data_IF_980316117961
#
_entry.id   IF_980316117961
#
_cell.length_a   1.000
_cell.length_b   1.000
_cell.length_c   1.000
_cell.angle_alpha   90.00
_cell.angle_beta   90.00
_cell.angle_gamma   90.00
#
_symmetry.space_group_name_H-M   'P 1'
#
loop_
_entity.id
_entity.type
_entity.pdbx_description
1 polymer ?
#
# COMPACT_ATOMS: atom_id res chain seq x y z
N UNK A 1 -63.40 2.60 39.49
CA UNK A 1 -61.80 2.75 39.63
C UNK A 1 -60.98 4.07 38.79
N UNK A 2 -60.06 4.29 39.59
CA UNK A 2 -59.85 5.50 40.44
C UNK A 2 -59.51 6.62 39.55
N UNK A 3 -59.65 7.79 39.42
CA UNK A 3 -59.14 8.99 39.63
C UNK A 3 -58.51 9.93 38.70
N UNK A 4 -58.37 11.15 38.25
CA UNK A 4 -58.37 11.82 37.34
C UNK A 4 -57.47 13.11 37.71
N UNK A 5 -56.41 13.48 36.64
CA UNK A 5 -56.13 14.66 36.67
C UNK A 5 -54.58 15.13 37.71
N UNK A 6 -54.12 16.50 37.85
CA UNK A 6 -53.28 16.34 36.23
C UNK A 6 -51.55 17.32 36.25
N UNK A 7 -51.06 17.64 35.44
CA UNK A 7 -49.87 18.71 34.57
C UNK A 7 -48.57 18.89 35.96
N UNK A 8 -47.73 19.79 35.72
CA UNK A 8 -47.35 20.19 34.36
C UNK A 8 -45.54 20.78 34.45
N UNK A 9 -44.70 20.97 33.57
CA UNK A 9 -44.11 21.32 33.37
C UNK A 9 -42.47 21.83 34.29
N UNK A 10 -41.12 21.88 33.56
CA UNK A 10 -40.61 22.58 32.50
C UNK A 10 -39.13 22.49 32.91
N UNK A 11 -37.98 22.38 31.82
CA UNK A 11 -36.92 22.64 31.68
C UNK A 11 -35.86 22.04 30.99
N UNK A 12 -35.43 21.76 30.42
CA UNK A 12 -34.48 21.94 30.23
C UNK A 12 -32.84 21.41 29.69
N UNK A 13 -32.22 20.79 28.86
CA UNK A 13 -30.65 20.60 28.87
C UNK A 13 -30.11 19.68 29.72
N UNK A 14 -28.56 18.80 29.27
CA UNK A 14 -28.22 18.63 27.93
C UNK A 14 -26.55 17.44 28.62
N UNK A 15 -27.10 16.97 27.12
CA UNK A 15 -25.37 15.99 27.20
C UNK A 15 -24.69 14.76 27.90
N UNK A 16 -24.40 13.98 27.19
CA UNK A 16 -23.42 12.86 27.11
C UNK A 16 -23.47 12.04 28.18
N UNK A 17 -23.04 10.44 27.68
CA UNK A 17 -22.26 9.26 28.10
C UNK A 17 -22.57 8.46 27.72
N UNK A 18 -21.50 7.86 26.66
CA UNK A 18 -21.34 6.15 26.16
C UNK A 18 -21.07 5.95 27.39
N UNK A 19 -21.46 3.50 27.02
CA UNK A 19 -20.99 3.41 27.75
C UNK A 19 -21.79 1.44 28.27
N UNK A 20 -21.10 0.54 27.23
CA UNK A 20 -21.87 -0.28 27.30
C UNK A 20 -20.31 -1.31 27.36
N UNK A 21 -20.55 -1.96 28.22
CA UNK A 21 -19.54 -3.06 28.95
C UNK A 21 -19.51 -4.37 28.45
N UNK A 22 -19.31 -5.10 27.39
CA UNK A 22 -19.54 -6.42 27.49
C UNK A 22 -19.05 -7.09 28.98
N UNK A 23 -19.76 -7.84 29.67
CA UNK A 23 -19.55 -8.38 30.91
C UNK A 23 -19.41 -10.06 30.44
N UNK A 24 -18.30 -10.63 30.50
CA UNK A 24 -18.02 -12.01 30.20
C UNK A 24 -18.96 -12.45 31.10
N UNK A 25 -19.70 -13.49 31.00
CA UNK A 25 -20.83 -14.02 31.95
C UNK A 25 -19.66 -15.62 32.53
N UNK A 26 -18.90 -15.95 33.13
CA UNK A 26 -18.49 -16.30 33.83
C UNK A 26 -19.24 -18.12 34.25
N UNK A 27 -20.58 -18.03 34.33
CA UNK A 27 -21.24 -19.08 35.12
C UNK A 27 -21.85 -20.10 34.16
N UNK A 28 -21.71 -20.61 32.77
CA UNK A 28 -22.02 -21.35 32.35
C UNK A 28 -20.50 -22.80 32.33
N UNK A 29 -19.28 -22.74 32.19
CA UNK A 29 -18.98 -23.59 32.39
C UNK A 29 -18.20 -24.35 33.72
N UNK A 30 -18.99 -23.77 34.60
CA UNK A 30 -18.51 -24.65 35.58
C UNK A 30 -19.17 -25.98 36.16
N UNK A 31 -20.05 -26.35 35.29
CA UNK A 31 -20.85 -27.27 35.53
C UNK A 31 -20.90 -29.11 34.83
N UNK A 32 -19.15 -29.27 34.21
CA UNK A 32 -18.78 -29.88 33.67
C UNK A 32 -16.96 -30.30 33.94
N UNK A 33 -17.12 -30.48 35.62
CA UNK A 33 -15.97 -30.34 36.26
C UNK A 33 -15.98 -32.54 36.41
N UNK A 34 -14.90 -32.82 36.33
CA UNK A 34 -14.24 -34.09 36.11
C UNK A 34 -14.75 -35.01 35.47
N UNK A 35 -14.05 -35.18 33.83
CA UNK A 35 -13.39 -36.34 33.16
C UNK A 35 -12.59 -36.18 31.99
N UNK A 36 -12.08 -35.32 32.21
CA UNK A 36 -10.75 -35.48 30.90
C UNK A 36 -9.43 -35.67 31.18
N UNK A 37 -9.27 -36.25 32.30
CA UNK A 37 -7.94 -36.76 32.77
C UNK A 37 -7.24 -38.20 32.40
N UNK A 38 -7.91 -38.43 30.94
CA UNK A 38 -7.67 -40.04 30.51
C UNK A 38 -8.63 -39.67 28.84
N UNK A 39 -7.65 -39.56 27.93
CA UNK A 39 -7.22 -39.79 26.62
C UNK A 39 -6.07 -39.54 26.03
N UNK A 40 -4.83 -39.46 26.54
CA UNK A 40 -3.82 -39.64 25.53
C UNK A 40 -2.73 -40.55 26.46
N UNK A 41 -3.32 -41.65 26.42
CA UNK A 41 -2.07 -43.09 26.65
C UNK A 41 -2.00 -43.12 24.73
N UNK A 42 -0.69 -41.95 24.71
CA UNK A 42 -0.07 -42.61 23.46
C UNK A 42 2.10 -41.58 23.85
N UNK A 43 2.69 -42.64 24.19
CA UNK A 43 3.79 -42.12 24.27
C UNK A 43 5.04 -41.39 23.02
N UNK A 44 4.42 -40.23 24.06
CA UNK A 44 5.91 -39.33 23.00
C UNK A 44 6.22 -38.18 23.47
N UNK A 45 7.62 -38.00 23.89
CA UNK A 45 8.06 -36.98 24.65
C UNK A 45 8.01 -35.70 23.96
N UNK A 46 6.54 -34.58 23.97
CA UNK A 46 6.57 -33.74 23.47
C UNK A 46 7.33 -32.82 24.14
N UNK A 47 8.17 -32.45 23.04
CA UNK A 47 8.88 -31.43 23.89
C UNK A 47 7.97 -30.08 24.23
N UNK A 48 8.35 -29.84 25.80
CA UNK A 48 7.44 -27.94 26.59
C UNK A 48 7.60 -27.40 25.71
N UNK A 49 6.63 -26.81 24.88
CA UNK A 49 6.51 -25.65 23.57
C UNK A 49 6.95 -24.20 24.39
N UNK A 50 8.03 -23.49 24.42
CA UNK A 50 8.75 -22.25 24.69
C UNK A 50 7.27 -21.29 24.57
N UNK A 51 6.79 -20.50 25.68
CA UNK A 51 5.60 -19.96 25.89
C UNK A 51 6.15 -18.16 24.76
N UNK A 52 7.56 -17.82 25.32
CA UNK A 52 8.39 -16.95 24.38
C UNK A 52 8.34 -17.12 22.69
N UNK A 53 8.37 -18.50 22.63
CA UNK A 53 8.41 -18.67 20.99
C UNK A 53 7.26 -18.46 20.46
N UNK A 54 6.27 -19.07 21.29
CA UNK A 54 4.74 -18.98 20.64
C UNK A 54 4.10 -17.42 20.37
N UNK A 55 4.34 -16.58 21.47
CA UNK A 55 4.01 -15.19 21.74
C UNK A 55 4.78 -14.82 20.78
N UNK A 56 5.87 -14.79 20.40
CA UNK A 56 6.38 -14.22 18.94
C UNK A 56 6.11 -14.68 17.52
N UNK A 57 5.67 -16.24 17.48
CA UNK A 57 5.40 -15.94 16.29
C UNK A 57 3.83 -16.24 16.01
N UNK A 58 2.67 -16.24 17.08
CA UNK A 58 1.49 -16.15 16.37
C UNK A 58 1.06 -15.06 16.62
N UNK A 59 2.03 -13.92 16.93
CA UNK A 59 1.68 -12.30 16.70
C UNK A 59 0.15 -12.14 16.51
N UNK A 60 -0.96 -12.59 17.60
CA UNK A 60 -2.03 -12.24 17.72
C UNK A 60 -2.73 -10.72 18.07
N UNK A 61 -3.55 -10.03 17.00
CA UNK A 61 -4.14 -8.90 17.47
C UNK A 61 -5.47 -8.97 18.77
N UNK A 62 -5.67 -9.85 19.19
CA UNK A 62 -6.53 -10.40 19.85
C UNK A 62 -6.46 -11.23 21.44
N UNK A 63 -5.36 -10.80 21.79
CA UNK A 63 -4.98 -11.45 23.32
C UNK A 63 -5.43 -10.58 24.35
N UNK A 64 -6.89 -11.94 24.87
CA UNK A 64 -7.34 -11.15 26.57
C UNK A 64 -6.24 -10.35 26.79
N UNK A 65 -6.98 -9.38 27.44
CA UNK A 65 -6.23 -8.41 28.40
C UNK A 65 -5.75 -8.97 29.77
N UNK A 66 -6.79 -10.25 30.35
CA UNK A 66 -6.16 -10.34 31.16
C UNK A 66 -4.32 -11.31 31.61
N UNK A 67 -4.26 -11.35 29.94
CA UNK A 67 -3.08 -12.13 29.80
C UNK A 67 -1.68 -10.54 29.72
N UNK A 68 -2.01 -9.74 29.73
CA UNK A 68 -1.51 -8.14 28.91
C UNK A 68 -0.95 -7.64 30.36
N UNK A 69 0.63 -7.45 29.98
CA UNK A 69 0.90 -6.91 31.55
C UNK A 69 0.34 -5.61 31.67
N UNK A 70 -0.03 -5.01 32.27
CA UNK A 70 -0.53 -3.31 32.28
C UNK A 70 0.93 -2.29 32.19
N UNK A 71 1.93 -2.09 32.07
CA UNK A 71 3.19 -1.62 32.14
C UNK A 71 3.72 -1.85 30.81
N UNK A 72 3.90 -3.37 30.32
CA UNK A 72 5.13 -3.09 28.87
C UNK A 72 3.62 -3.12 27.08
N UNK A 73 2.02 -3.00 27.92
CA UNK A 73 1.10 -3.54 27.20
C UNK A 73 1.56 -4.93 26.42
N UNK A 74 2.44 -5.62 26.49
CA UNK A 74 2.67 -7.03 26.20
C UNK A 74 1.99 -8.56 27.11
N UNK A 75 1.86 -9.42 26.19
CA UNK A 75 1.77 -10.96 26.76
C UNK A 75 2.49 -11.02 28.01
N UNK A 76 1.90 -11.55 29.27
CA UNK A 76 3.11 -11.67 30.24
C UNK A 76 3.46 -13.01 29.80
N UNK A 77 5.05 -13.79 30.15
CA UNK A 77 5.73 -14.35 30.18
C UNK A 77 5.93 -15.10 31.41
N UNK A 78 6.32 -14.59 32.63
CA UNK A 78 6.47 -14.35 34.18
C UNK A 78 5.47 -13.60 34.81
N UNK A 79 3.86 -14.03 34.69
CA UNK A 79 3.67 -13.25 35.72
C UNK A 79 3.50 -13.14 36.98
N UNK A 80 3.67 -12.00 37.93
CA UNK A 80 3.21 -11.70 39.39
C UNK A 80 2.64 -10.64 39.54
N UNK A 81 2.20 -11.04 41.11
CA UNK A 81 0.65 -10.32 41.66
C UNK A 81 1.48 -9.15 42.65
N UNK A 82 0.88 -8.25 42.93
CA UNK A 82 0.89 -7.54 44.00
C UNK A 82 0.22 -7.62 44.86
N UNK A 83 0.67 -7.51 45.97
CA UNK A 83 -0.44 -7.16 47.46
C UNK A 83 -2.05 -6.23 47.10
N UNK A 84 -1.59 -5.53 46.17
CA UNK A 84 -3.23 -4.76 45.64
C UNK A 84 -4.26 -5.95 44.85
N UNK A 85 -3.08 -7.13 44.37
CA UNK A 85 -4.32 -7.78 43.37
C UNK A 85 -4.09 -8.20 41.93
N UNK A 86 -3.14 -6.84 41.70
CA UNK A 86 -2.91 -6.55 40.92
C UNK A 86 -1.81 -7.33 39.72
N UNK A 87 -1.69 -7.79 38.69
CA UNK A 87 -0.45 -8.91 38.01
C UNK A 87 0.29 -8.09 37.02
N UNK A 88 1.35 -8.27 36.90
CA UNK A 88 2.33 -7.48 35.95
C UNK A 88 3.48 -9.01 35.20
N UNK A 89 4.20 -8.53 34.55
CA UNK A 89 5.02 -9.22 33.90
C UNK A 89 6.55 -8.84 34.83
N UNK A 90 7.10 -9.88 35.47
CA UNK A 90 7.92 -9.80 36.71
C UNK A 90 9.11 -8.85 36.28
N UNK A 91 9.72 -8.92 35.10
CA UNK A 91 11.01 -8.34 34.52
C UNK A 91 10.52 -6.56 34.74
N UNK A 92 8.98 -6.47 33.95
CA UNK A 92 8.42 -4.35 34.61
C UNK A 92 8.40 -4.15 35.37
N UNK A 93 7.68 -4.78 36.58
CA UNK A 93 7.55 -4.52 37.88
C UNK A 93 8.62 -4.64 38.47
N UNK A 94 9.71 -5.18 38.44
CA UNK A 94 10.93 -5.14 38.91
C UNK A 94 11.68 -4.06 38.44
N UNK A 95 11.85 -3.72 37.20
CA UNK A 95 12.27 -2.62 36.77
C UNK A 95 11.73 -1.68 37.44
N UNK A 96 10.23 -1.62 37.39
CA UNK A 96 9.53 0.05 38.55
C UNK A 96 10.07 0.18 39.76
N UNK A 97 10.17 -1.18 40.33
CA UNK A 97 10.83 -0.94 41.84
C UNK A 97 11.65 -0.30 41.86
N UNK A 98 12.84 -1.10 40.89
CA UNK A 98 14.17 -0.43 40.39
C UNK A 98 14.79 1.22 40.57
N UNK A 99 13.77 1.72 40.10
CA UNK A 99 13.26 3.40 40.05
C UNK A 99 12.77 3.95 41.03
N UNK A 100 12.35 3.29 42.18
CA UNK A 100 12.01 3.60 43.70
C UNK A 100 10.86 3.99 43.57
N UNK A 101 9.73 3.47 42.83
CA UNK A 101 8.45 3.76 42.43
C UNK A 101 7.68 2.30 43.63
N UNK A 102 6.87 2.79 44.75
CA UNK A 102 7.18 1.60 45.37
C UNK A 102 4.75 1.69 45.77
N UNK A 103 4.47 2.12 44.47
CA UNK A 103 3.15 1.85 44.05
C UNK A 103 2.84 1.33 43.47
N UNK A 104 1.43 0.96 43.35
CA UNK A 104 1.13 0.22 42.06
C UNK A 104 0.95 0.94 40.96
N UNK A 105 1.04 0.25 39.86
CA UNK A 105 1.39 1.17 38.53
C UNK A 105 -0.37 1.39 37.84
N UNK A 106 -1.12 0.78 38.30
CA UNK A 106 -2.81 0.63 38.24
C UNK A 106 -3.48 1.23 39.00
N UNK A 107 -3.28 0.82 40.30
CA UNK A 107 -4.19 1.58 41.10
C UNK A 107 -3.69 2.94 41.61
N UNK A 108 -2.88 3.14 41.71
CA UNK A 108 -1.61 4.53 41.80
C UNK A 108 -1.41 4.11 44.02
N UNK A 109 -1.62 3.10 44.10
CA UNK A 109 -1.81 2.70 46.04
C UNK A 109 -0.37 2.49 46.31
N UNK A 110 0.12 3.06 47.10
CA UNK A 110 1.15 2.27 48.10
C UNK A 110 1.02 1.44 48.56
N UNK A 111 2.57 0.57 48.15
CA UNK A 111 2.59 -1.14 48.76
C UNK A 111 2.78 -0.70 50.02
N UNK A 112 2.09 -1.57 50.78
CA UNK A 112 2.39 -2.03 51.85
C UNK A 112 3.04 -3.24 52.03
N UNK A 113 3.23 -4.24 50.95
CA UNK A 113 4.52 -4.81 50.71
C UNK A 113 4.99 -5.07 49.57
N UNK A 114 5.77 -4.99 49.76
CA UNK A 114 6.91 -4.91 48.46
C UNK A 114 7.58 -6.61 47.73
N UNK A 115 6.72 -7.64 48.62
CA UNK A 115 6.71 -8.96 47.71
C UNK A 115 5.97 -9.28 46.86
N UNK A 116 6.55 -9.99 45.72
CA UNK A 116 6.38 -10.44 44.80
C UNK A 116 5.40 -11.83 44.46
N UNK A 117 4.50 -12.33 44.38
CA UNK A 117 4.25 -13.33 44.37
C UNK A 117 4.16 -13.90 42.75
N UNK A 118 4.43 -15.08 42.22
CA UNK A 118 4.40 -15.86 41.55
C UNK A 118 3.23 -16.48 41.23
N UNK A 119 2.45 -15.80 40.09
CA UNK A 119 0.70 -16.02 39.66
C UNK A 119 1.00 -17.32 38.87
N UNK A 120 0.96 -18.43 39.45
CA UNK A 120 0.97 -19.39 38.63
C UNK A 120 -0.25 -20.32 37.79
N UNK A 121 -1.03 -19.74 38.06
CA UNK A 121 -2.51 -19.83 38.02
C UNK A 121 -2.63 -19.21 36.43
N UNK A 122 -2.51 -17.92 36.36
CA UNK A 122 -2.03 -17.21 34.96
C UNK A 122 -1.18 -17.25 34.46
N UNK A 123 -0.26 -17.99 34.74
CA UNK A 123 0.74 -18.44 33.96
C UNK A 123 0.56 -19.83 33.41
N UNK A 124 -0.37 -20.67 33.50
CA UNK A 124 -1.12 -22.35 33.02
C UNK A 124 -1.98 -21.36 32.02
N UNK A 125 -2.69 -20.38 32.00
CA UNK A 125 -3.76 -19.83 31.66
C UNK A 125 -3.40 -19.78 30.30
N UNK A 126 -2.45 -18.41 30.34
CA UNK A 126 -1.31 -17.91 29.53
C UNK A 126 -1.13 -18.73 28.39
N UNK A 127 0.07 -19.89 29.03
CA UNK A 127 0.22 -20.90 28.06
C UNK A 127 -0.36 -21.73 27.32
N UNK A 128 -1.87 -22.42 28.33
CA UNK A 128 -2.29 -23.34 27.27
C UNK A 128 -3.22 -22.57 26.24
N UNK A 129 -3.73 -21.39 26.70
CA UNK A 129 -4.38 -20.52 25.25
C UNK A 129 -3.05 -20.44 24.13
N UNK A 130 -2.24 -20.23 24.26
CA UNK A 130 -0.73 -19.72 23.33
C UNK A 130 -0.84 -20.36 22.78
N UNK A 131 -0.33 -22.35 23.86
CA UNK A 131 -0.01 -23.27 23.30
C UNK A 131 -1.51 -24.17 22.58
N UNK A 132 -3.06 -23.96 22.44
CA UNK A 132 -3.46 -24.40 21.79
C UNK A 132 -3.71 -23.52 20.47
N UNK A 133 -3.60 -21.81 20.47
CA UNK A 133 -3.43 -21.15 19.32
C UNK A 133 -2.62 -22.01 18.38
N UNK A 134 -1.01 -21.79 18.75
CA UNK A 134 -0.50 -22.21 18.45
C UNK A 134 -0.39 -23.52 17.20
N UNK A 135 -0.64 -25.17 18.20
CA UNK A 135 -0.97 -26.21 17.90
C UNK A 135 -1.96 -25.96 16.37
N UNK A 136 -3.17 -25.12 16.64
CA UNK A 136 -4.15 -25.24 15.47
C UNK A 136 -3.62 -24.08 14.28
N UNK A 137 -2.40 -23.44 14.41
CA UNK A 137 -1.52 -22.60 13.65
C UNK A 137 -1.20 -23.16 13.07
N UNK A 138 -0.10 -24.35 13.34
CA UNK A 138 0.62 -25.56 12.99
C UNK A 138 0.27 -26.15 12.06
N UNK A 139 -1.33 -26.79 12.42
CA UNK A 139 -1.95 -27.64 12.32
C UNK A 139 -2.58 -27.04 10.41
N UNK A 140 -3.01 -26.37 10.54
CA UNK A 140 -3.53 -25.22 9.19
C UNK A 140 -2.25 -24.89 8.46
N UNK A 141 -0.99 -24.55 8.93
CA UNK A 141 -0.04 -24.74 7.90
C UNK A 141 0.57 -26.03 7.41
N UNK A 142 0.53 -27.26 7.65
CA UNK A 142 0.85 -28.37 7.50
C UNK A 142 -0.14 -28.87 6.49
N UNK A 143 -1.44 -28.63 6.56
CA UNK A 143 -2.25 -28.79 5.72
C UNK A 143 -3.09 -27.94 4.25
N UNK A 144 -2.41 -26.87 4.84
CA UNK A 144 -2.04 -25.79 3.30
C UNK A 144 -0.78 -26.41 2.81
N UNK A 145 0.73 -26.92 3.01
CA UNK A 145 1.48 -27.18 2.79
C UNK A 145 0.89 -28.54 1.76
N UNK A 146 0.13 -29.59 3.09
CA UNK A 146 0.16 -30.85 1.90
C UNK A 146 -0.75 -30.24 0.69
N UNK A 147 -1.65 -29.92 1.04
CA UNK A 147 -2.98 -29.56 -0.11
C UNK A 147 -2.22 -28.37 -1.23
N UNK A 148 -1.14 -27.57 -1.02
CA UNK A 148 -0.58 -27.49 -1.98
C UNK A 148 0.32 -27.92 -2.37
N UNK A 149 1.02 -29.23 -2.24
CA UNK A 149 1.65 -30.02 -3.01
C UNK A 149 0.63 -31.03 -3.64
N UNK A 150 -0.42 -31.61 -3.38
CA UNK A 150 -1.65 -31.93 -4.22
C UNK A 150 -1.83 -31.21 -4.98
N UNK A 151 -2.19 -30.22 -5.21
CA UNK A 151 -2.61 -29.27 -5.80
C UNK A 151 -2.08 -29.00 -7.04
N UNK A 152 -0.34 -28.92 -6.62
CA UNK A 152 0.71 -28.71 -8.21
C UNK A 152 0.85 -30.17 -8.05
N UNK A 153 0.78 -30.90 -7.94
CA UNK A 153 1.21 -32.31 -8.66
C UNK A 153 -0.68 -32.82 -9.84
N UNK A 154 -1.49 -32.72 -9.20
CA UNK A 154 -2.70 -32.25 -9.60
C UNK A 154 -2.38 -31.51 -11.31
N UNK A 155 -1.79 -30.51 -11.08
CA UNK A 155 -1.80 -29.25 -11.82
C UNK A 155 -0.87 -29.49 -13.12
N UNK A 156 -0.15 -30.40 -12.91
CA UNK A 156 0.60 -30.90 -14.01
C UNK A 156 -0.17 -31.88 -14.89
N UNK A 157 -1.10 -32.79 -14.09
CA UNK A 157 -1.66 -33.66 -14.83
C UNK A 157 -2.93 -32.84 -15.52
N UNK A 158 -3.72 -32.18 -14.79
CA UNK A 158 -5.44 -31.75 -15.81
C UNK A 158 -4.61 -30.73 -16.73
N UNK A 159 -5.87 -30.92 -17.60
CA UNK A 159 -5.99 -29.95 -18.73
C UNK A 159 -7.51 -28.90 -18.88
N UNK A 160 -7.69 -28.07 -19.38
CA UNK A 160 -9.33 -27.46 -19.76
C UNK A 160 -9.60 -26.56 -18.77
N UNK A 161 -11.08 -27.04 -18.27
CA UNK A 161 -11.40 -26.70 -16.83
C UNK A 161 -11.19 -26.88 -15.61
N UNK A 162 -10.96 -28.39 -15.91
CA UNK A 162 -10.15 -28.74 -14.54
C UNK A 162 -8.88 -27.79 -13.92
N UNK A 163 -8.07 -27.66 -15.12
CA UNK A 163 -6.79 -26.73 -14.35
C UNK A 163 -7.38 -25.26 -14.34
N UNK A 164 -8.49 -24.93 -14.74
CA UNK A 164 -8.76 -23.73 -14.46
C UNK A 164 -8.94 -23.71 -12.54
N UNK A 165 -9.68 -25.02 -12.18
CA UNK A 165 -10.44 -24.85 -11.33
C UNK A 165 -9.30 -25.58 -10.43
N UNK A 166 -8.04 -26.18 -10.66
CA UNK A 166 -7.17 -26.31 -9.71
C UNK A 166 -6.36 -25.39 -9.30
N UNK A 167 -6.40 -23.99 -10.27
CA UNK A 167 -5.61 -22.80 -10.38
C UNK A 167 -6.30 -21.62 -9.08
N UNK A 168 -7.69 -22.02 -9.41
CA UNK A 168 -8.67 -20.82 -8.52
C UNK A 168 -8.47 -21.43 -7.19
N UNK A 169 -8.02 -22.79 -6.81
CA UNK A 169 -7.96 -23.28 -5.36
C UNK A 169 -6.42 -22.87 -4.77
N UNK A 170 -5.49 -23.31 -6.00
CA UNK A 170 -4.22 -22.95 -5.54
C UNK A 170 -4.06 -21.12 -5.52
N UNK A 171 -4.87 -20.36 -5.93
CA UNK A 171 -4.65 -19.20 -5.18
C UNK A 171 -5.04 -18.52 -3.65
N UNK A 172 -6.45 -19.33 -3.61
CA UNK A 172 -6.89 -19.45 -2.41
C UNK A 172 -5.60 -19.50 -1.20
N UNK A 173 -5.32 -20.69 -1.69
CA UNK A 173 -4.00 -21.29 -0.30
C UNK A 173 -3.24 -20.51 -0.37
N UNK A 174 -2.71 -19.79 -1.75
CA UNK A 174 -1.32 -18.91 -1.69
C UNK A 174 -1.91 -17.27 -1.62
N UNK A 175 -2.69 -17.19 -1.31
CA UNK A 175 -3.39 -15.89 -0.75
C UNK A 175 -3.53 -15.93 0.97
N UNK A 176 -3.47 -16.90 1.51
CA UNK A 176 -4.03 -17.08 2.83
C UNK A 176 -2.99 -17.37 3.59
N UNK A 177 -1.85 -18.53 2.89
CA UNK A 177 -0.63 -18.56 3.89
C UNK A 177 0.56 -18.43 3.39
N UNK A 178 1.65 -17.93 4.12
CA UNK A 178 3.03 -17.79 3.39
C UNK A 178 3.53 -19.11 3.35
N UNK A 179 3.44 -20.05 3.80
CA UNK A 179 3.93 -21.62 3.89
C UNK A 179 3.47 -21.95 2.80
N UNK A 180 2.21 -21.73 2.16
CA UNK A 180 1.81 -22.44 0.84
C UNK A 180 2.99 -21.80 -0.09
N UNK A 181 2.92 -20.47 -0.44
CA UNK A 181 3.53 -19.74 -1.06
C UNK A 181 5.24 -20.03 -0.97
N UNK A 182 5.93 -20.39 0.30
CA UNK A 182 7.28 -21.43 0.21
C UNK A 182 6.86 -22.43 -0.18
N UNK A 183 6.25 -23.27 -0.20
CA UNK A 183 6.20 -24.96 -1.23
C UNK A 183 5.99 -24.36 -2.32
N UNK A 184 5.08 -23.45 -2.47
CA UNK A 184 4.90 -23.33 -4.25
C UNK A 184 6.10 -23.20 -4.53
N UNK A 185 7.04 -22.12 -4.30
CA UNK A 185 8.55 -22.12 -5.04
C UNK A 185 9.61 -23.19 -4.78
N UNK A 186 9.15 -24.08 -3.15
CA UNK A 186 10.80 -24.99 -3.48
C UNK A 186 10.35 -26.25 -4.18
N UNK A 187 8.78 -26.31 -4.72
CA UNK A 187 8.48 -27.63 -5.51
C UNK A 187 8.57 -26.89 -7.18
N UNK A 188 9.27 -25.70 -7.30
CA UNK A 188 9.54 -25.43 -8.86
C UNK A 188 8.17 -25.01 -9.25
N UNK A 189 7.32 -24.47 -8.44
CA UNK A 189 5.69 -24.27 -8.92
C UNK A 189 6.02 -23.36 -9.79
N UNK A 190 6.75 -21.91 -9.60
CA UNK A 190 7.16 -21.42 -10.21
C UNK A 190 7.12 -21.55 -11.90
N UNK A 191 8.36 -22.15 -11.93
CA UNK A 191 8.22 -22.74 -13.91
C UNK A 191 7.30 -23.36 -14.25
N UNK A 192 6.75 -24.35 -13.78
CA UNK A 192 4.95 -24.83 -14.01
C UNK A 192 4.50 -23.69 -14.22
N UNK A 193 3.70 -22.50 -13.23
CA UNK A 193 3.29 -21.68 -13.70
C UNK A 193 3.21 -20.86 -14.90
N UNK A 194 4.84 -20.49 -15.03
CA UNK A 194 5.58 -19.92 -15.97
C UNK A 194 5.04 -20.23 -17.30
N UNK A 195 5.45 -21.80 -17.67
CA UNK A 195 5.24 -22.86 -18.75
C UNK A 195 3.49 -22.19 -18.96
N UNK A 196 2.50 -22.46 -18.33
CA UNK A 196 1.13 -22.11 -18.47
C UNK A 196 0.95 -20.83 -19.44
N UNK A 197 2.23 -19.65 -19.24
CA UNK A 197 2.10 -18.18 -19.88
C UNK A 197 2.42 -18.41 -21.10
N UNK A 198 1.74 -18.20 -22.54
CA UNK A 198 1.98 -18.34 -23.62
C UNK A 198 1.30 -17.76 -24.73
N UNK A 199 1.60 -18.02 -26.12
CA UNK A 199 0.96 -17.52 -26.94
C UNK A 199 -0.76 -17.67 -26.81
N UNK A 200 -0.92 -19.21 -26.46
CA UNK A 200 -2.12 -20.11 -26.78
C UNK A 200 -2.60 -20.01 -25.42
N UNK A 201 -2.46 -18.88 -24.23
CA UNK A 201 -3.04 -19.22 -23.08
C UNK A 201 -4.32 -18.35 -23.10
N UNK A 202 -5.34 -18.89 -22.65
CA UNK A 202 -6.30 -18.67 -22.34
C UNK A 202 -6.09 -17.38 -21.31
N UNK A 203 -7.37 -16.38 -21.57
CA UNK A 203 -7.51 -15.27 -20.59
C UNK A 203 -7.71 -15.73 -18.89
N UNK A 204 -8.83 -17.04 -19.10
CA UNK A 204 -9.21 -17.61 -17.40
C UNK A 204 -7.97 -18.38 -17.08
N UNK A 205 -6.89 -18.99 -17.59
CA UNK A 205 -5.40 -19.41 -17.24
C UNK A 205 -4.82 -18.29 -17.03
N UNK A 206 -4.74 -17.26 -17.57
CA UNK A 206 -3.34 -16.10 -17.18
C UNK A 206 -3.84 -15.44 -15.79
N UNK A 207 -5.33 -14.97 -16.16
CA UNK A 207 -5.33 -14.26 -15.14
C UNK A 207 -5.17 -15.03 -13.38
N UNK A 208 -5.60 -16.09 -13.37
CA UNK A 208 -5.13 -17.21 -12.28
C UNK A 208 -3.72 -17.25 -11.81
N UNK A 209 -2.63 -17.50 -13.20
CA UNK A 209 -1.24 -17.74 -13.26
C UNK A 209 -0.76 -16.64 -12.33
N UNK A 210 -0.87 -15.39 -13.01
CA UNK A 210 -0.34 -14.28 -12.58
C UNK A 210 -0.94 -13.52 -11.12
N UNK A 211 -2.26 -13.93 -10.73
CA UNK A 211 -2.85 -13.60 -9.44
C UNK A 211 -1.79 -14.50 -8.30
N UNK A 212 -1.64 -16.10 -8.85
CA UNK A 212 -0.50 -16.14 -8.17
C UNK A 212 0.65 -15.88 -7.73
N UNK A 213 1.44 -16.31 -9.19
CA UNK A 213 2.59 -15.49 -9.28
C UNK A 213 3.20 -14.00 -8.90
N UNK A 214 2.29 -13.23 -8.45
CA UNK A 214 2.53 -11.55 -7.70
C UNK A 214 2.65 -11.98 -6.96
N UNK A 215 2.22 -12.87 -5.68
CA UNK A 215 2.20 -13.24 -4.38
C UNK A 215 3.63 -13.62 -4.29
N UNK A 216 4.35 -14.94 -4.96
CA UNK A 216 5.42 -15.62 -4.70
C UNK A 216 6.51 -15.01 -5.04
N UNK A 217 7.49 -15.52 -4.19
CA UNK A 217 9.25 -14.85 -4.11
C UNK A 217 9.62 -15.40 -5.77
N UNK A 218 10.28 -14.32 -6.50
CA UNK A 218 10.85 -14.78 -7.68
C UNK A 218 12.11 -14.54 -7.36
N UNK A 219 12.72 -15.96 -8.56
CA UNK A 219 14.45 -15.69 -7.90
C UNK A 219 15.16 -15.29 -9.40
N UNK A 220 16.24 -14.88 -9.56
CA UNK A 220 16.61 -14.28 -10.70
C UNK A 220 16.19 -15.04 -12.46
N UNK A 221 16.62 -16.38 -12.23
CA UNK A 221 15.97 -17.22 -13.14
C UNK A 221 14.92 -17.21 -13.81
N UNK A 222 13.77 -17.32 -12.69
CA UNK A 222 12.39 -17.15 -13.08
C UNK A 222 12.06 -16.03 -13.15
N UNK A 223 12.70 -14.79 -12.81
CA UNK A 223 12.31 -13.32 -13.67
C UNK A 223 12.94 -13.05 -14.96
N UNK A 224 13.76 -13.89 -15.71
CA UNK A 224 14.50 -13.89 -16.97
C UNK A 224 13.49 -15.23 -17.70
N UNK A 225 12.98 -16.06 -17.38
CA UNK A 225 12.20 -16.94 -17.48
C UNK A 225 10.88 -16.14 -17.97
N UNK A 226 10.09 -15.25 -17.18
CA UNK A 226 8.56 -14.89 -17.46
C UNK A 226 9.06 -12.71 -18.51
N UNK A 227 10.53 -12.91 -18.29
CA UNK A 227 10.59 -11.50 -19.06
C UNK A 227 10.60 -12.09 -20.84
N UNK A 228 10.54 -13.39 -21.16
CA UNK A 228 10.74 -13.51 -22.18
C UNK A 228 9.55 -13.10 -23.42
N UNK A 229 9.62 -12.35 -24.63
CA UNK A 229 8.34 -11.97 -24.96
C UNK A 229 7.19 -11.88 -25.33
N UNK A 230 7.12 -13.55 -25.50
CA UNK A 230 5.77 -14.16 -25.78
C UNK A 230 5.11 -14.37 -24.35
N UNK A 231 5.83 -14.23 -23.06
CA UNK A 231 5.05 -14.39 -21.93
C UNK A 231 4.63 -12.77 -21.30
N UNK A 232 5.40 -12.27 -21.50
CA UNK A 232 4.71 -10.56 -21.83
C UNK A 232 3.56 -10.19 -22.34
N UNK A 233 3.65 -11.02 -23.47
CA UNK A 233 2.78 -10.96 -24.88
C UNK A 233 0.98 -10.86 -23.84
N UNK A 234 1.58 -12.87 -23.31
CA UNK A 234 0.19 -12.92 -23.04
C UNK A 234 -0.03 -12.38 -21.79
N UNK A 235 0.67 -12.08 -20.83
CA UNK A 235 0.24 -11.12 -19.38
C UNK A 235 -0.54 -8.97 -20.20
N UNK A 236 0.06 -8.71 -21.14
CA UNK A 236 -0.37 -7.59 -21.81
C UNK A 236 -2.00 -8.20 -22.20
N UNK A 237 -1.90 -8.91 -22.99
CA UNK A 237 -3.46 -10.08 -23.75
C UNK A 237 -4.39 -9.90 -22.53
N UNK A 238 -3.45 -10.07 -21.13
CA UNK A 238 -4.13 -10.50 -19.58
C UNK A 238 -5.33 -9.18 -19.27
N UNK A 239 -4.52 -8.10 -19.11
CA UNK A 239 -4.19 -6.52 -18.70
C UNK A 239 -5.37 -6.17 -19.66
N UNK A 240 -5.36 -6.28 -20.89
CA UNK A 240 -6.03 -5.74 -21.86
C UNK A 240 -7.62 -6.09 -21.75
N UNK A 241 -8.03 -7.52 -20.97
CA UNK A 241 -9.53 -8.15 -21.47
C UNK A 241 -9.89 -7.85 -19.63
N UNK A 242 -8.80 -7.73 -18.62
CA UNK A 242 -9.08 -7.95 -17.16
C UNK A 242 -10.19 -7.44 -16.40
N UNK A 243 -10.65 -7.80 -15.43
CA UNK A 243 -11.30 -7.28 -14.12
C UNK A 243 -10.17 -6.18 -13.53
N UNK A 244 -10.26 -5.15 -13.08
CA UNK A 244 -9.59 -3.79 -11.86
C UNK A 244 -8.56 -4.75 -11.56
N UNK A 245 -9.07 -5.89 -10.66
CA UNK A 245 -8.30 -6.66 -9.88
C UNK A 245 -7.16 -7.66 -10.40
N UNK A 246 -7.46 -7.87 -11.68
CA UNK A 246 -6.32 -8.63 -12.77
C UNK A 246 -5.37 -7.62 -13.26
N UNK A 247 -6.05 -6.79 -13.48
CA UNK A 247 -4.89 -5.06 -14.16
C UNK A 247 -4.08 -5.32 -13.20
N UNK A 248 -4.21 -4.68 -12.19
CA UNK A 248 -3.84 -4.92 -10.94
C UNK A 248 -2.34 -5.65 -10.81
N UNK A 249 -2.92 -6.84 -10.82
CA UNK A 249 -1.89 -8.25 -11.02
C UNK A 249 -0.99 -8.04 -11.56
N UNK A 250 -1.33 -7.55 -13.18
CA UNK A 250 -0.48 -7.88 -14.25
C UNK A 250 0.74 -6.82 -13.84
N UNK A 251 -0.20 -5.58 -13.96
CA UNK A 251 1.24 -4.59 -13.61
C UNK A 251 1.78 -4.91 -12.51
N UNK A 252 1.57 -5.47 -11.35
CA UNK A 252 2.54 -5.86 -10.62
C UNK A 252 3.36 -6.48 -10.55
N UNK A 253 2.90 -7.64 -11.36
CA UNK A 253 3.63 -8.78 -11.72
C UNK A 253 4.73 -8.06 -12.73
N UNK A 254 4.76 -7.09 -14.00
CA UNK A 254 5.38 -6.31 -14.81
C UNK A 254 6.38 -5.56 -14.08
N UNK A 255 5.94 -4.62 -13.10
CA UNK A 255 7.15 -3.84 -12.10
C UNK A 255 7.88 -5.00 -11.59
N UNK A 256 7.49 -5.85 -10.67
CA UNK A 256 8.34 -7.19 -9.74
C UNK A 256 9.41 -7.49 -11.28
N UNK A 257 9.10 -7.44 -12.43
CA UNK A 257 10.30 -7.83 -13.10
C UNK A 257 10.49 -7.11 -14.29
N UNK A 258 10.68 -5.84 -13.86
CA UNK A 258 11.33 -4.98 -14.43
C UNK A 258 12.76 -4.44 -13.14
N UNK A 259 12.96 -5.02 -11.90
CA UNK A 259 13.20 -5.12 -11.15
C UNK A 259 15.17 -5.88 -11.06
N UNK A 260 14.72 -6.52 -12.37
CA UNK A 260 16.04 -7.05 -12.72
C UNK A 260 17.08 -6.78 -13.35
N UNK A 261 18.11 -6.99 -13.19
CA UNK A 261 19.87 -6.72 -13.43
C UNK A 261 19.95 -6.21 -14.66
N UNK A 262 19.54 -7.18 -15.58
CA UNK A 262 19.81 -7.44 -16.94
C UNK A 262 18.15 -6.80 -17.60
N UNK A 263 17.44 -6.52 -17.18
CA UNK A 263 16.25 -6.02 -17.69
C UNK A 263 16.34 -4.90 -18.91
N UNK A 264 15.85 -5.27 -20.04
CA UNK A 264 15.85 -4.67 -21.28
C UNK A 264 14.52 -3.69 -21.88
N UNK A 265 14.59 -2.68 -21.86
CA UNK A 265 13.11 -2.07 -22.15
C UNK A 265 12.50 -2.19 -23.14
N UNK A 266 13.39 -3.14 -24.44
CA UNK A 266 12.16 -3.44 -25.80
C UNK A 266 11.62 -4.65 -25.03
N UNK A 267 11.57 -4.85 -24.18
CA UNK A 267 10.43 -5.71 -23.57
C UNK A 267 9.04 -5.24 -23.52
N UNK A 268 8.90 -4.18 -22.91
CA UNK A 268 8.55 -3.02 -22.37
C UNK A 268 7.73 -2.12 -23.27
N UNK A 269 7.98 -2.06 -24.40
CA UNK A 269 7.91 -0.98 -25.76
C UNK A 269 7.17 -1.64 -26.66
N UNK A 270 6.13 -2.03 -25.93
CA UNK A 270 4.77 -2.63 -26.61
C UNK A 270 3.82 -1.26 -26.56
N UNK A 271 3.18 -0.83 -27.89
CA UNK A 271 1.60 -0.15 -28.51
C UNK A 271 0.53 -0.59 -27.39
N UNK A 272 0.41 -1.73 -27.44
CA UNK A 272 -0.48 -2.60 -26.73
C UNK A 272 -0.51 -2.44 -25.12
N UNK A 273 0.36 -2.37 -24.43
CA UNK A 273 1.07 -2.39 -22.61
C UNK A 273 0.32 -1.04 -22.61
N UNK A 274 1.21 0.08 -23.29
CA UNK A 274 1.39 1.29 -23.14
C UNK A 274 -0.72 1.93 -23.22
N UNK A 275 -1.15 1.26 -24.06
CA UNK A 275 -2.96 1.79 -24.33
C UNK A 275 -3.64 0.75 -23.47
N UNK A 276 -2.97 -0.32 -22.78
CA UNK A 276 -4.04 -1.04 -21.83
C UNK A 276 -3.50 -0.10 -20.30
N UNK A 277 -2.41 0.48 -20.21
CA UNK A 277 -2.03 1.65 -19.12
C UNK A 277 -3.26 2.40 -19.52
N UNK A 278 -2.93 3.51 -19.98
CA UNK A 278 -3.35 4.45 -20.58
C UNK A 278 -5.15 4.47 -20.29
N UNK A 279 -5.42 3.43 -20.68
CA UNK A 279 -7.62 2.71 -20.31
C UNK A 279 -7.33 2.13 -18.94
N UNK A 280 -6.62 1.71 -18.44
CA UNK A 280 -6.79 1.89 -16.87
C UNK A 280 -6.51 3.11 -16.07
N UNK A 281 -5.87 3.75 -16.28
CA UNK A 281 -5.23 5.44 -15.89
C UNK A 281 -6.44 6.13 -16.09
N UNK A 282 -7.05 6.17 -17.46
CA UNK A 282 -8.39 7.22 -17.91
C UNK A 282 -9.34 6.94 -17.05
N UNK A 283 -9.79 5.28 -16.64
CA UNK A 283 -11.28 4.79 -16.11
C UNK A 283 -11.38 5.62 -14.67
N UNK A 284 -12.38 6.50 -15.39
CA UNK A 284 -13.53 7.31 -14.28
C UNK A 284 -14.39 6.36 -13.40
N UNK A 285 -14.39 4.78 -13.52
CA UNK A 285 -15.27 3.88 -12.59
C UNK A 285 -14.81 4.09 -11.84
N UNK A 286 -12.90 3.47 -11.88
CA UNK A 286 -12.37 2.70 -11.05
C UNK A 286 -11.16 3.89 -10.73
N UNK A 287 -11.56 4.52 -9.58
CA UNK A 287 -9.96 5.77 -9.56
C UNK A 287 -8.69 4.86 -8.97
N UNK A 288 -9.02 3.72 -8.60
CA UNK A 288 -8.49 2.73 -7.90
C UNK A 288 -7.10 2.14 -8.85
N UNK A 289 -7.71 2.22 -9.95
CA UNK A 289 -6.25 2.09 -11.44
C UNK A 289 -5.68 2.86 -11.55
N UNK A 290 -5.65 3.79 -11.00
CA UNK A 290 -5.13 5.02 -11.45
C UNK A 290 -3.32 5.36 -11.02
N UNK A 291 -3.47 4.54 -9.40
CA UNK A 291 -2.29 4.45 -9.08
C UNK A 291 -1.32 3.72 -9.62
N UNK A 292 -1.50 1.88 -9.68
CA UNK A 292 -0.78 1.05 -9.98
C UNK A 292 -0.92 1.37 -11.62
N UNK A 293 -1.35 2.11 -12.40
CA UNK A 293 -1.71 2.37 -13.82
C UNK A 293 -0.35 3.60 -14.04
N UNK A 294 -0.44 4.41 -13.30
CA UNK A 294 0.29 5.68 -13.39
C UNK A 294 2.17 5.19 -12.81
N UNK A 295 2.02 4.21 -11.67
CA UNK A 295 3.25 3.73 -10.89
C UNK A 295 4.29 2.39 -12.34
N UNK A 296 3.66 1.94 -12.74
CA UNK A 296 4.30 1.58 -14.16
C UNK A 296 4.44 1.91 -15.37
N UNK A 297 3.75 3.49 -15.57
CA UNK A 297 3.91 3.87 -16.78
C UNK A 297 4.98 5.06 -16.67
N UNK A 298 4.76 5.29 -14.99
CA UNK A 298 6.44 6.46 -14.24
C UNK A 298 7.73 5.48 -14.89
N UNK A 299 7.81 4.10 -14.36
CA UNK A 299 8.84 3.22 -14.71
C UNK A 299 9.29 2.90 -15.94
N UNK A 300 7.99 2.84 -17.19
CA UNK A 300 8.63 2.98 -18.21
C UNK A 300 9.14 3.94 -19.01
N UNK A 301 8.33 5.14 -18.82
CA UNK A 301 9.05 6.23 -19.05
C UNK A 301 10.30 6.74 -18.70
N UNK A 302 10.65 6.12 -17.75
CA UNK A 302 12.28 6.42 -17.42
C UNK A 302 13.37 6.24 -18.53
N UNK A 303 13.16 5.14 -19.28
CA UNK A 303 13.40 4.89 -20.57
C UNK A 303 13.18 5.39 -21.79
N UNK A 304 14.53 5.98 -22.41
CA UNK A 304 14.30 7.51 -23.18
C UNK A 304 13.68 6.52 -24.95
N UNK A 305 13.87 5.35 -25.23
CA UNK A 305 13.49 4.65 -26.20
C UNK A 305 12.09 4.68 -25.76
N UNK A 306 11.26 4.55 -24.84
CA UNK A 306 9.94 4.49 -25.01
C UNK A 306 9.32 5.63 -24.95
N UNK A 307 9.76 6.80 -24.39
CA UNK A 307 9.47 8.49 -24.47
C UNK A 307 8.05 8.61 -25.92
N UNK A 308 8.88 8.43 -27.19
CA UNK A 308 8.02 8.59 -27.91
C UNK A 308 6.90 7.77 -28.46
N UNK A 309 7.13 6.93 -27.80
CA UNK A 309 5.99 5.71 -28.03
C UNK A 309 4.91 6.09 -27.24
N UNK A 310 5.38 6.89 -25.64
CA UNK A 310 4.14 7.04 -25.06
C UNK A 310 3.24 8.40 -25.55
N UNK A 311 3.80 8.98 -26.51
CA UNK A 311 3.83 10.01 -26.80
C UNK A 311 2.76 10.09 -28.24
N UNK A 312 3.18 8.94 -28.69
CA UNK A 312 2.77 8.68 -30.16
C UNK A 312 1.05 8.07 -29.50
N UNK A 313 0.82 7.43 -28.84
CA UNK A 313 -0.38 6.95 -28.25
C UNK A 313 -1.60 7.61 -27.48
N UNK A 314 -1.13 9.23 -27.60
CA UNK A 314 -1.72 10.20 -27.35
C UNK A 314 -1.84 10.32 -25.73
N UNK A 315 -0.74 10.02 -24.86
CA UNK A 315 -0.92 9.96 -23.77
C UNK A 315 -1.22 11.66 -22.69
N UNK A 316 -0.08 12.50 -23.62
CA UNK A 316 -0.04 13.46 -22.98
C UNK A 316 -1.53 13.94 -22.71
N UNK A 317 -2.22 14.37 -23.72
CA UNK A 317 -3.38 15.29 -23.66
C UNK A 317 -4.29 14.42 -22.51
N UNK A 318 -4.41 13.23 -22.64
CA UNK A 318 -4.99 12.44 -21.77
C UNK A 318 -4.88 12.80 -20.07
N UNK A 319 -3.28 12.34 -19.65
CA UNK A 319 -2.76 12.43 -18.62
C UNK A 319 -3.09 14.35 -18.18
N UNK A 320 -2.72 15.42 -19.05
CA UNK A 320 -2.99 16.58 -18.89
C UNK A 320 -4.45 16.88 -17.97
N UNK A 321 -5.75 16.22 -19.08
CA UNK A 321 -6.99 16.60 -18.83
C UNK A 321 -7.25 15.72 -17.08
N UNK A 322 -6.65 14.71 -17.04
CA UNK A 322 -6.55 14.04 -15.62
C UNK A 322 -6.24 14.66 -14.14
N UNK A 323 -5.01 15.47 -14.66
CA UNK A 323 -4.40 16.25 -13.28
C UNK A 323 -5.61 16.67 -12.45
N UNK A 324 -6.63 17.40 -12.53
CA UNK A 324 -7.36 17.98 -11.64
C UNK A 324 -8.73 17.07 -10.81
N UNK A 325 -8.32 16.10 -11.00
CA UNK A 325 -9.14 14.57 -10.65
C UNK A 325 -8.12 13.95 -10.02
N UNK A 326 -6.43 13.61 -9.51
CA UNK A 326 -5.69 12.62 -9.41
C UNK A 326 -5.92 13.71 -7.68
N UNK A 327 -5.24 12.24 -6.85
CA UNK A 327 -4.74 12.57 -5.54
C UNK A 327 -3.53 13.24 -5.67
N UNK A 328 -2.84 13.18 -4.22
CA UNK A 328 -1.63 13.88 -4.14
C UNK A 328 -0.79 12.83 -5.07
N UNK A 329 -0.65 11.78 -4.69
CA UNK A 329 0.31 10.67 -5.27
C UNK A 329 0.13 10.40 -6.44
N UNK A 330 -0.81 9.98 -6.88
CA UNK A 330 -1.32 9.99 -8.50
C UNK A 330 -0.73 11.30 -9.54
N UNK A 331 -0.81 12.72 -8.82
CA UNK A 331 -0.56 13.76 -9.54
C UNK A 331 1.01 13.60 -9.67
N UNK A 332 1.99 13.31 -8.37
CA UNK A 332 3.44 13.63 -8.47
C UNK A 332 3.84 12.24 -9.66
N UNK A 333 3.49 11.18 -10.16
CA UNK A 333 3.59 10.26 -10.76
C UNK A 333 2.93 10.97 -12.10
N UNK A 334 1.83 11.07 -12.53
CA UNK A 334 1.68 12.11 -13.68
C UNK A 334 2.78 12.90 -14.21
N UNK A 335 3.15 13.94 -13.14
CA UNK A 335 3.56 15.03 -13.50
C UNK A 335 5.56 14.84 -13.76
N UNK A 336 5.69 13.54 -13.24
CA UNK A 336 7.12 12.77 -13.32
C UNK A 336 6.70 11.99 -14.88
N UNK A 337 5.81 11.24 -15.27
CA UNK A 337 5.41 11.41 -16.22
C UNK A 337 5.88 12.63 -17.74
N UNK A 338 5.07 13.08 -17.29
CA UNK A 338 4.59 14.76 -18.21
C UNK A 338 6.28 15.82 -18.62
N UNK A 339 6.85 15.39 -17.31
CA UNK A 339 8.08 16.45 -17.45
C UNK A 339 9.26 15.18 -18.06
N UNK A 340 9.12 14.00 -17.94
CA UNK A 340 10.01 12.50 -18.53
C UNK A 340 9.90 13.16 -20.20
N UNK A 341 8.43 12.83 -20.30
CA UNK A 341 8.13 12.81 -22.38
C UNK A 341 8.05 14.23 -22.66
N UNK A 342 8.31 15.45 -21.77
CA UNK A 342 8.89 16.72 -22.50
C UNK A 342 10.52 16.57 -22.57
N UNK A 343 11.18 16.01 -22.08
CA UNK A 343 12.61 15.68 -22.90
C UNK A 343 12.61 15.34 -24.36
N UNK A 344 11.72 14.70 -24.71
CA UNK A 344 11.76 14.22 -26.42
C UNK A 344 10.73 15.99 -27.39
N UNK A 345 11.62 16.00 -28.28
CA UNK A 345 10.39 17.00 -29.27
C UNK A 345 9.23 16.65 -29.32
N UNK A 346 8.71 15.44 -30.02
CA UNK A 346 7.51 15.03 -29.95
C UNK A 346 6.76 15.59 -28.98
N UNK A 347 7.05 15.14 -27.64
CA UNK A 347 6.20 15.60 -26.49
C UNK A 347 6.60 16.74 -25.84
N UNK A 348 7.59 17.58 -25.99
CA UNK A 348 7.76 18.87 -26.23
C UNK A 348 6.45 19.51 -27.00
N UNK A 349 6.33 19.41 -27.94
CA UNK A 349 5.05 19.78 -28.92
C UNK A 349 3.64 19.09 -29.02
N UNK A 350 3.71 18.03 -28.17
CA UNK A 350 2.42 17.67 -27.83
C UNK A 350 1.74 18.45 -26.15
N UNK A 351 2.78 18.60 -25.67
CA UNK A 351 2.36 19.37 -24.54
C UNK A 351 1.78 20.66 -25.17
N UNK A 352 2.86 21.50 -26.03
CA UNK A 352 1.92 23.01 -26.35
C UNK A 352 1.19 23.25 -26.76
N UNK A 353 0.91 22.14 -28.13
CA UNK A 353 -0.52 22.21 -28.62
C UNK A 353 -1.81 21.92 -27.75
N UNK A 354 -1.56 21.21 -26.64
CA UNK A 354 -2.51 21.04 -25.47
C UNK A 354 -2.86 22.35 -24.91
N UNK A 355 -3.49 23.23 -25.21
CA UNK A 355 -4.35 24.23 -24.34
C UNK A 355 -4.00 24.04 -22.73
N UNK A 356 -4.54 23.16 -22.20
CA UNK A 356 -4.83 22.82 -20.78
C UNK A 356 -3.66 22.68 -19.67
N UNK A 357 -2.39 22.57 -20.37
CA UNK A 357 -0.72 22.39 -20.07
C UNK A 357 -0.78 23.50 -19.76
N UNK A 358 -0.53 24.43 -19.79
CA UNK A 358 -0.06 25.87 -19.27
C UNK A 358 -1.17 26.12 -17.52
N UNK A 359 -2.32 26.40 -18.15
CA UNK A 359 -2.55 26.98 -16.93
C UNK A 359 -2.99 25.63 -15.76
N UNK A 360 -2.93 24.23 -15.92
CA UNK A 360 -2.68 23.29 -15.35
C UNK A 360 -1.25 23.11 -14.64
N UNK A 361 -0.19 23.48 -15.19
CA UNK A 361 0.94 23.82 -14.44
C UNK A 361 1.51 24.85 -13.73
N UNK A 362 0.80 25.64 -14.16
CA UNK A 362 0.62 27.11 -13.10
C UNK A 362 -0.35 27.16 -11.82
N UNK A 363 -1.17 26.44 -12.01
CA UNK A 363 -2.16 26.25 -10.87
C UNK A 363 -1.57 24.98 -9.67
N UNK A 364 -0.81 23.96 -10.44
CA UNK A 364 -0.05 23.35 -9.48
C UNK A 364 1.05 24.20 -8.32
N UNK A 365 1.80 24.72 -9.28
CA UNK A 365 2.86 25.74 -8.34
C UNK A 365 2.42 26.01 -6.99
N UNK A 366 3.87 25.82 -5.89
CA UNK A 366 3.99 26.31 -4.69
C UNK A 366 2.23 25.59 -4.20
N UNK A 367 1.94 24.73 -4.49
CA UNK A 367 0.32 24.16 -3.88
C UNK A 367 0.56 22.74 -3.31
N UNK A 368 1.65 21.73 -3.49
CA UNK A 368 1.11 20.64 -3.12
C UNK A 368 2.33 20.26 -2.69
N UNK A 369 3.82 19.66 -3.64
CA UNK A 369 4.80 19.29 -2.90
C UNK A 369 6.25 20.40 -3.62
N UNK A 370 7.09 20.18 -3.37
CA UNK A 370 8.30 20.65 -3.86
C UNK A 370 8.83 20.06 -5.20
N UNK A 371 8.40 18.85 -4.93
CA UNK A 371 8.53 18.01 -5.93
C UNK A 371 7.68 18.26 -7.48
N UNK A 372 6.43 18.25 -7.17
CA UNK A 372 4.88 18.97 -8.02
C UNK A 372 5.75 20.17 -8.57
N UNK A 373 6.13 21.18 -7.83
CA UNK A 373 6.52 22.45 -8.23
C UNK A 373 7.91 22.24 -9.35
N UNK A 374 8.52 21.70 -9.12
CA UNK A 374 9.87 20.94 -9.81
C UNK A 374 9.53 20.05 -11.24
N UNK A 375 8.63 19.69 -11.00
CA UNK A 375 8.21 18.93 -12.21
C UNK A 375 7.11 20.03 -13.08
N UNK A 376 6.44 20.91 -12.75
CA UNK A 376 5.88 22.08 -13.27
C UNK A 376 6.60 22.81 -13.95
N UNK A 377 7.46 23.30 -13.27
CA UNK A 377 8.47 24.54 -13.77
C UNK A 377 9.12 24.06 -15.00
N UNK A 378 9.33 22.72 -14.91
CA UNK A 378 10.50 22.29 -15.95
C UNK A 378 9.56 21.81 -17.39
N UNK A 379 8.72 21.67 -17.01
CA UNK A 379 7.22 21.46 -17.97
C UNK A 379 7.14 22.72 -18.72
N UNK A 380 6.98 23.76 -17.76
CA UNK A 380 6.30 25.19 -18.27
C UNK A 380 7.49 25.66 -18.88
N UNK A 381 9.06 25.50 -18.55
CA UNK A 381 10.03 25.72 -19.42
C UNK A 381 10.27 25.23 -20.74
N UNK A 382 10.20 23.87 -20.40
CA UNK A 382 10.50 22.89 -21.56
C UNK A 382 9.51 23.32 -22.82
N UNK A 383 8.15 23.96 -22.75
CA UNK A 383 7.10 24.65 -23.31
C UNK A 383 7.49 25.80 -23.63
N UNK A 384 7.66 26.84 -22.84
CA UNK A 384 8.05 28.16 -23.12
C UNK A 384 9.26 28.27 -24.16
N UNK A 385 10.04 27.70 -24.30
CA UNK A 385 11.38 27.86 -24.42
C UNK A 385 11.22 26.89 -26.26
N UNK A 386 9.96 26.43 -26.68
CA UNK A 386 9.37 26.22 -28.12
C UNK A 386 8.87 27.10 -29.26
N UNK A 387 7.47 28.05 -28.06
CA UNK A 387 7.19 29.17 -28.85
C UNK A 387 7.02 30.29 -27.64
N UNK A 388 7.96 31.03 -27.49
CA UNK A 388 8.23 32.01 -26.52
C UNK A 388 7.19 33.14 -25.97
N UNK A 389 6.91 33.44 -27.51
CA UNK A 389 5.80 35.08 -27.38
C UNK A 389 4.14 34.14 -27.65
N UNK A 390 4.17 33.12 -28.16
CA UNK A 390 2.31 32.94 -27.37
C UNK A 390 2.31 32.16 -26.10
N UNK A 391 3.33 31.29 -25.63
CA UNK A 391 3.25 30.25 -24.63
C UNK A 391 3.24 31.47 -23.22
N UNK A 392 4.20 32.34 -23.42
CA UNK A 392 4.24 33.61 -22.35
C UNK A 392 3.13 34.49 -22.23
N UNK A 393 2.38 34.39 -23.32
CA UNK A 393 0.84 35.48 -23.38
C UNK A 393 -0.33 34.54 -22.32
N UNK A 394 0.03 33.24 -22.63
CA UNK A 394 -1.30 32.31 -22.09
C UNK A 394 -0.76 31.68 -20.47
N UNK A 395 0.81 31.82 -20.59
CA UNK A 395 1.27 31.39 -19.37
C UNK A 395 1.20 32.78 -18.01
N UNK A 396 1.38 34.29 -18.23
CA UNK A 396 1.40 35.45 -17.67
C UNK A 396 -0.56 35.45 -17.63
N UNK A 397 -1.58 35.11 -18.77
CA UNK A 397 -2.73 35.12 -18.54
C UNK A 397 -3.93 34.79 -17.45
N UNK A 398 -2.52 33.44 -17.10
CA UNK A 398 -2.93 32.36 -16.10
C UNK A 398 -2.28 32.61 -14.65
N UNK A 399 -1.46 33.17 -14.60
CA UNK A 399 -1.02 34.65 -13.36
C UNK A 399 -0.04 33.77 -12.61
N UNK A 400 0.85 33.43 -13.64
CA UNK A 400 2.31 32.65 -13.69
C UNK A 400 3.28 33.05 -12.67
N UNK A 401 3.18 35.08 -13.13
CA UNK A 401 4.49 35.81 -12.71
C UNK A 401 4.17 35.61 -10.90
N UNK A 402 2.72 35.79 -10.42
CA UNK A 402 2.92 35.86 -8.90
C UNK A 402 3.37 34.58 -8.17
N UNK A 403 3.04 33.05 -8.92
CA UNK A 403 3.24 31.99 -8.78
C UNK A 403 4.93 31.82 -8.72
N UNK A 404 5.73 32.55 -9.69
CA UNK A 404 7.04 32.01 -10.35
C UNK A 404 8.01 33.18 -8.76
N UNK A 405 7.34 34.34 -8.35
CA UNK A 405 7.59 35.13 -7.57
C UNK A 405 7.26 34.29 -5.98
N UNK A 406 6.28 34.16 -5.81
CA UNK A 406 6.69 33.12 -4.36
C UNK A 406 7.80 31.33 -4.37
N UNK A 407 7.85 31.16 -5.68
CA UNK A 407 8.67 30.43 -5.50
C UNK A 407 10.10 30.90 -5.51
N UNK A 408 10.40 31.85 -5.85
CA UNK A 408 11.36 32.54 -5.80
C UNK A 408 11.87 33.12 -3.87
N UNK A 409 10.41 33.58 -3.60
CA UNK A 409 10.91 33.79 -2.23
C UNK A 409 10.44 32.99 -1.22
N UNK A 410 10.05 31.79 -1.82
CA UNK A 410 10.10 30.35 -0.61
C UNK A 410 11.50 29.89 0.18
N UNK A 411 11.41 28.80 0.45
CA UNK A 411 12.55 28.07 0.85
C UNK A 411 12.91 26.82 0.26
N UNK A 412 12.51 27.13 -1.09
CA UNK A 412 12.70 26.17 -2.28
C UNK A 412 14.30 26.14 -2.49
N UNK A 413 14.71 24.72 -2.89
CA UNK A 413 16.00 24.14 -3.23
C UNK A 413 16.37 25.63 -4.14
N UNK A 414 17.88 26.39 -3.90
CA UNK A 414 18.38 27.58 -4.99
C UNK A 414 18.34 26.90 -6.54
N UNK A 415 18.20 25.76 -6.80
CA UNK A 415 18.34 25.81 -8.14
C UNK A 415 16.82 25.86 -9.07
N UNK A 416 15.39 25.45 -7.92
CA UNK A 416 14.55 25.81 -8.86
C UNK A 416 14.47 26.93 -8.37
N UNK A 417 14.35 27.99 -7.83
CA UNK A 417 14.88 29.10 -7.45
C UNK A 417 14.73 29.97 -8.71
N UNK A 418 16.52 29.31 -9.34
CA UNK A 418 17.08 29.62 -10.05
C UNK A 418 16.38 29.68 -11.79
N UNK A 419 15.83 28.19 -11.34
CA UNK A 419 14.74 27.99 -12.88
C UNK A 419 13.90 29.04 -13.15
N UNK A 420 12.98 29.39 -11.85
CA UNK A 420 11.82 30.31 -11.26
C UNK A 420 11.84 31.65 -12.43
N UNK A 421 13.33 32.11 -12.02
CA UNK A 421 13.94 33.67 -12.32
C UNK A 421 14.11 33.08 -13.66
N UNK A 422 14.73 32.40 -14.06
CA UNK A 422 15.02 32.60 -16.10
C UNK A 422 13.67 31.95 -16.46
N UNK A 423 12.55 31.53 -16.35
CA UNK A 423 11.23 31.07 -16.67
C UNK A 423 10.32 32.36 -16.97
N UNK A 424 10.94 33.13 -15.74
CA UNK A 424 10.22 34.84 -15.41
C UNK A 424 10.68 36.19 -16.06
N UNK A 425 12.09 35.58 -16.52
CA UNK A 425 13.01 36.51 -17.86
C UNK A 425 12.78 36.06 -19.52
N UNK A 426 12.36 35.02 -19.48
CA UNK A 426 11.80 34.20 -20.92
C UNK A 426 10.48 35.18 -21.23
N UNK A 427 9.27 34.91 -19.82
CA UNK A 427 8.38 35.67 -19.98
C UNK A 427 8.20 37.40 -20.44
N UNK A 428 9.31 38.02 -19.70
CA UNK A 428 8.89 39.11 -19.35
C UNK A 428 9.52 39.77 -20.88
N UNK A 429 10.79 39.16 -21.13
CA UNK A 429 11.10 39.68 -22.79
C UNK A 429 10.37 39.22 -23.97
N UNK A 430 8.93 38.55 -23.60
CA UNK A 430 8.29 38.20 -24.95
C UNK A 430 6.94 38.57 -24.47
N UNK A 431 6.38 39.46 -23.53
CA UNK A 431 4.74 39.90 -23.65
C UNK A 431 5.37 41.58 -23.19
N UNK A 432 4.59 42.33 -23.97
CA UNK A 432 4.34 44.00 -23.73
C UNK A 432 4.79 44.38 -22.46
N UNK A 433 5.83 45.23 -21.97
CA UNK A 433 6.18 45.80 -20.71
C UNK A 433 4.77 46.40 -19.82
N UNK A 434 4.14 46.86 -20.89
CA UNK A 434 2.99 47.67 -20.28
C UNK A 434 1.60 46.87 -19.73
N UNK A 435 1.77 46.11 -20.53
CA UNK A 435 0.69 44.85 -19.68
C UNK A 435 1.43 44.07 -18.84
N UNK A 436 2.20 43.40 -18.76
CA UNK A 436 3.01 42.75 -17.97
C UNK A 436 2.75 43.42 -16.43
N UNK A 437 3.42 44.69 -16.21
CA UNK A 437 3.15 45.64 -14.82
C UNK A 437 1.73 45.11 -14.77
N UNK A 438 0.78 46.04 -15.50
CA UNK A 438 -0.42 45.78 -15.02
C UNK A 438 -1.38 44.61 -14.57
N UNK A 439 -0.90 43.61 -15.22
CA UNK A 439 -1.53 42.32 -14.86
C UNK A 439 -1.45 41.58 -13.72
N UNK A 440 0.65 41.49 -13.18
CA UNK A 440 1.24 41.24 -12.24
C UNK A 440 1.08 41.98 -10.60
N UNK A 441 0.34 43.38 -10.85
CA UNK A 441 -0.38 43.83 -9.79
C UNK A 441 0.69 44.27 -9.22
N UNK A 442 2.29 44.30 -9.89
CA UNK A 442 3.53 44.76 -8.92
C UNK A 442 3.82 46.10 -9.12
N UNK A 443 2.75 46.74 -8.35
CA UNK A 443 2.77 48.65 -8.11
C UNK A 443 2.80 48.24 -6.71
N UNK A 444 4.53 49.09 -6.62
CA UNK A 444 5.38 49.59 -5.70
C UNK A 444 5.54 48.13 -4.36
N UNK A 445 7.13 47.38 -4.93
CA UNK A 445 7.87 47.18 -3.21
C UNK A 445 9.47 47.33 -4.09
N UNK A 446 9.73 48.53 -5.12
CA UNK A 446 10.70 48.19 -5.62
C UNK A 446 10.78 50.14 -5.83
N UNK A 447 11.06 50.98 -4.67
CA UNK A 447 11.86 52.23 -4.96
C UNK A 447 12.54 52.35 -3.76
#
# INVERSE_FOLDING_TARGET
MPMYQPSKRDGLLGFEGFGDGLILDLNTEAKHGVAAAAIYGGGGIGEKLDLKKMIEELNLPEVPLVFVCPISLEPMQEPVTLCTGQTYEKSNILKWFSLGHYTCPTTMQELWDDTIMPNSTLHHLIYTWFSQKYVQMKKRSEDAQGRTSDLLGTLKKVKGQARIQTLKELKQVVANHSTARKTVVDEGGVALLSSLLGPFTSYSVGCEVIAILVNLTLNSESRSNLMQPAKISSVVDTLNEGSLETKVNCVRLIERLMEEKDFRAEIISSHSLLVALMRLVKDKKHPNGHLPGLSLLKLISMHNQVRSLIVSIGAIPQLVELIPLLNQECLELALFILDALSCVPEGRQALRDCSKTIPSMVKILMRISESCTEYALSILLSVCKLSPEECSSVAVDAGLAAKLLLVIQSGCNPALKQRAAELLKLCSLNYSDTIFISKCRLTRTIQ
#
